data_IF_541790273175
#
_entry.id   IF_541790273175
#
_cell.length_a   1.000
_cell.length_b   1.000
_cell.length_c   1.000
_cell.angle_alpha   90.00
_cell.angle_beta   90.00
_cell.angle_gamma   90.00
#
_symmetry.space_group_name_H-M   'P 1'
#
loop_
_entity.id
_entity.type
_entity.pdbx_description
1 polymer ?
#
# COMPACT_ATOMS: atom_id res chain seq x y z
N UNK A 1 -13.45 31.53 -12.13
CA UNK A 1 -13.24 32.10 -10.94
C UNK A 1 -14.72 32.38 -10.29
N UNK A 2 -14.16 32.50 -9.14
CA UNK A 2 -15.88 32.87 -8.12
C UNK A 2 -16.51 31.98 -7.84
N UNK A 3 -16.45 30.36 -8.61
CA UNK A 3 -16.99 29.04 -7.78
C UNK A 3 -16.30 28.36 -6.94
N UNK A 4 -16.77 27.71 -5.95
CA UNK A 4 -15.78 26.55 -5.11
C UNK A 4 -15.25 25.43 -5.81
N UNK A 5 -13.88 25.46 -6.58
CA UNK A 5 -13.42 24.35 -7.22
C UNK A 5 -12.24 23.69 -6.85
N UNK A 6 -12.30 22.41 -7.08
CA UNK A 6 -10.62 21.60 -6.47
C UNK A 6 -10.40 20.98 -7.46
N UNK A 7 -9.41 20.39 -7.93
CA UNK A 7 -8.72 19.81 -8.80
C UNK A 7 -7.62 19.16 -8.36
N UNK A 8 -7.52 17.46 -8.51
CA UNK A 8 -7.32 16.13 -7.70
C UNK A 8 -6.62 15.65 -8.90
N UNK A 9 -5.31 15.30 -8.63
CA UNK A 9 -4.45 13.85 -9.15
C UNK A 9 -4.80 12.72 -8.70
N UNK A 10 -5.25 11.60 -9.33
CA UNK A 10 -5.34 10.88 -8.40
C UNK A 10 -3.75 10.14 -7.53
N UNK A 11 -3.67 9.68 -6.72
CA UNK A 11 -2.59 9.55 -5.89
C UNK A 11 -1.70 8.45 -6.83
N UNK A 12 -2.10 7.59 -7.75
CA UNK A 12 -1.66 6.63 -8.63
C UNK A 12 -0.51 7.65 -9.77
N UNK A 13 -1.20 8.82 -10.16
CA UNK A 13 -0.56 9.75 -11.29
C UNK A 13 0.95 10.27 -10.90
N UNK A 14 1.70 10.42 -12.03
CA UNK A 14 3.11 10.60 -12.25
C UNK A 14 3.29 12.27 -11.39
N UNK A 15 4.28 12.22 -10.91
CA UNK A 15 4.40 13.86 -10.31
C UNK A 15 3.86 14.87 -10.76
N UNK A 16 4.21 14.73 -12.14
CA UNK A 16 3.79 15.92 -13.29
C UNK A 16 2.27 16.29 -13.53
N UNK A 17 1.77 15.10 -13.54
CA UNK A 17 -0.09 15.57 -13.21
C UNK A 17 -0.45 15.65 -11.90
N UNK A 18 0.18 15.57 -10.90
CA UNK A 18 0.18 15.99 -9.58
C UNK A 18 0.79 17.92 -9.57
N UNK A 19 2.12 18.16 -10.50
CA UNK A 19 2.35 19.43 -10.80
C UNK A 19 0.88 20.50 -11.48
N UNK A 20 0.87 19.40 -12.30
CA UNK A 20 -0.21 20.04 -13.35
C UNK A 20 -1.19 20.40 -12.46
N UNK A 21 -2.03 19.40 -11.91
CA UNK A 21 -2.98 19.55 -10.80
C UNK A 21 -2.94 21.19 -9.71
N UNK A 22 -1.98 21.35 -9.15
CA UNK A 22 -1.72 22.23 -8.52
C UNK A 22 -1.55 23.44 -9.09
N UNK A 23 -0.94 23.59 -10.03
CA UNK A 23 -0.79 24.51 -11.29
C UNK A 23 -2.22 25.32 -11.35
N UNK A 24 -2.79 23.96 -11.60
CA UNK A 24 -4.50 24.81 -12.13
C UNK A 24 -5.47 25.37 -11.10
N UNK A 25 -4.96 24.60 -9.82
CA UNK A 25 -5.22 25.30 -8.23
C UNK A 25 -4.73 26.83 -7.81
N UNK A 26 -3.70 26.96 -8.84
CA UNK A 26 -3.11 28.00 -8.08
C UNK A 26 -3.52 29.26 -9.05
N UNK A 27 -3.74 28.93 -10.63
CA UNK A 27 -4.84 29.94 -11.64
C UNK A 27 -6.04 29.64 -10.73
N UNK A 28 -7.28 28.74 -10.39
CA UNK A 28 -8.37 29.17 -9.83
C UNK A 28 -8.36 29.73 -8.82
N UNK A 29 -7.00 30.18 -8.06
CA UNK A 29 -7.24 30.66 -6.60
C UNK A 29 -7.52 29.74 -5.55
N UNK A 30 -7.45 28.75 -5.71
CA UNK A 30 -8.00 27.36 -4.68
C UNK A 30 -7.12 27.58 -3.65
N UNK A 31 -6.14 27.62 -3.40
CA UNK A 31 -4.79 27.55 -2.29
C UNK A 31 -5.18 28.58 -1.35
N UNK A 32 -5.18 28.33 -0.06
CA UNK A 32 -5.72 28.87 0.47
C UNK A 32 -7.78 28.48 1.13
N UNK A 33 -8.07 28.42 -0.10
CA UNK A 33 -9.65 28.08 0.11
C UNK A 33 -10.15 26.90 0.42
N UNK A 34 -10.19 26.13 -1.20
CA UNK A 34 -10.20 24.73 -1.08
C UNK A 34 -9.11 23.73 -0.81
N UNK A 35 -7.53 24.27 -1.32
CA UNK A 35 -6.53 23.52 -1.15
C UNK A 35 -6.36 24.21 0.44
N UNK A 36 -5.79 23.49 1.19
CA UNK A 36 -5.58 23.93 2.44
C UNK A 36 -3.90 23.37 2.59
N UNK A 37 -2.63 24.14 2.71
CA UNK A 37 -1.50 23.56 2.54
C UNK A 37 -1.19 23.57 4.42
N UNK A 38 -0.55 22.24 4.50
CA UNK A 38 0.09 22.28 6.57
C UNK A 38 1.22 22.36 5.84
N UNK A 39 2.32 22.57 7.01
CA UNK A 39 3.17 22.22 7.74
C UNK A 39 3.29 20.63 8.41
N UNK A 40 3.04 19.79 7.80
CA UNK A 40 3.54 18.72 8.12
C UNK A 40 4.85 18.11 7.51
N UNK A 41 5.80 17.62 8.40
CA UNK A 41 6.73 17.15 8.04
C UNK A 41 6.74 15.70 8.50
N UNK A 42 6.51 14.47 7.38
CA UNK A 42 6.46 12.82 8.08
C UNK A 42 8.26 12.81 8.66
N UNK A 43 8.18 12.36 9.45
CA UNK A 43 9.37 12.14 9.92
C UNK A 43 10.81 11.33 8.80
N UNK A 44 11.66 11.92 8.34
CA UNK A 44 12.53 11.14 7.86
C UNK A 44 12.81 9.97 7.96
N UNK A 45 12.77 8.69 7.02
CA UNK A 45 12.66 7.34 7.28
C UNK A 45 13.60 6.87 5.65
N UNK A 46 14.43 6.64 6.39
CA UNK A 46 15.10 5.84 5.03
C UNK A 46 14.10 4.69 4.32
N UNK A 47 14.23 4.47 3.39
CA UNK A 47 13.75 3.24 2.69
C UNK A 47 14.03 1.82 2.66
N UNK A 48 13.55 1.03 2.54
CA UNK A 48 14.12 -0.42 2.70
C UNK A 48 15.07 -0.75 1.65
N UNK A 49 15.26 0.18 0.25
CA UNK A 49 16.42 -0.21 -0.72
C UNK A 49 17.57 0.66 -0.11
N UNK A 50 17.84 1.38 0.76
CA UNK A 50 18.69 2.43 1.57
C UNK A 50 19.36 1.37 2.60
N UNK A 51 18.72 0.66 3.43
CA UNK A 51 18.31 -0.46 3.95
C UNK A 51 19.38 -1.50 3.52
N UNK A 52 18.75 -1.73 2.26
CA UNK A 52 19.75 -3.17 1.37
C UNK A 52 20.99 -2.72 0.72
N UNK A 53 20.91 -1.25 0.68
CA UNK A 53 22.32 -0.43 0.09
C UNK A 53 23.69 -0.38 1.21
N UNK A 54 23.24 -0.03 2.33
CA UNK A 54 23.99 0.41 3.81
C UNK A 54 24.07 -1.20 4.59
N UNK A 55 23.50 -1.98 4.66
CA UNK A 55 23.49 -3.00 5.63
C UNK A 55 24.43 -3.58 5.57
N UNK A 56 25.49 -3.72 6.61
CA UNK A 56 26.79 -4.45 6.39
C UNK A 56 26.75 -5.67 7.29
N UNK A 57 27.96 -6.88 6.79
CA UNK A 57 28.05 -7.82 7.68
C UNK A 57 28.33 -7.73 8.75
N UNK A 58 27.66 -8.50 9.96
CA UNK A 58 27.68 -8.22 11.48
C UNK A 58 26.86 -7.02 12.02
N UNK A 59 26.01 -6.62 11.34
CA UNK A 59 24.79 -5.61 11.49
C UNK A 59 23.99 -6.11 12.45
N UNK A 60 23.23 -5.57 13.22
CA UNK A 60 22.55 -5.93 14.23
C UNK A 60 20.74 -5.45 13.02
N UNK A 61 20.02 -6.60 13.29
CA UNK A 61 18.84 -6.20 12.67
C UNK A 61 17.41 -6.63 13.33
N UNK A 62 16.82 -5.30 13.60
CA UNK A 62 15.81 -5.37 14.07
C UNK A 62 14.19 -5.08 13.31
N UNK A 63 13.52 -6.01 13.07
CA UNK A 63 12.26 -5.70 12.58
C UNK A 63 11.06 -5.60 13.08
N UNK A 64 10.68 -4.35 13.54
CA UNK A 64 9.33 -4.32 14.12
C UNK A 64 8.29 -3.96 13.25
N UNK A 65 7.36 -4.94 13.39
CA UNK A 65 5.70 -5.23 12.33
C UNK A 65 6.33 -4.91 11.17
N UNK A 66 5.44 -5.15 10.01
CA UNK A 66 5.81 -5.63 8.46
C UNK A 66 6.19 -7.35 8.26
N UNK A 67 6.39 -7.31 7.05
CA UNK A 67 6.96 -8.90 6.71
C UNK A 67 7.21 -8.76 5.51
N UNK A 68 8.81 -8.20 5.40
CA UNK A 68 9.68 -7.96 4.38
C UNK A 68 10.40 -8.70 3.44
N UNK A 69 9.96 -9.74 4.28
CA UNK A 69 10.30 -11.46 3.30
C UNK A 69 9.49 -11.34 2.35
N UNK A 70 8.14 -11.02 2.57
CA UNK A 70 7.30 -11.34 1.52
C UNK A 70 6.54 -10.36 0.64
N UNK A 71 6.94 -8.81 1.44
CA UNK A 71 6.31 -7.79 0.75
C UNK A 71 7.65 -6.64 0.27
N UNK A 72 8.59 -7.37 0.73
CA UNK A 72 9.74 -6.11 0.20
C UNK A 72 9.53 -6.33 -1.37
N UNK A 73 10.04 -5.06 -2.07
CA UNK A 73 10.12 -5.36 -3.41
C UNK A 73 10.94 -6.30 -4.39
N UNK A 74 10.37 -6.58 -5.69
CA UNK A 74 10.94 -7.84 -6.12
C UNK A 74 12.61 -7.50 -6.35
N UNK A 75 13.13 -6.49 -6.44
CA UNK A 75 14.44 -5.70 -6.82
C UNK A 75 14.95 -6.10 -5.54
N UNK A 76 15.01 -5.96 -4.52
CA UNK A 76 15.53 -6.67 -3.13
C UNK A 76 15.39 -7.72 -2.45
N UNK A 77 16.79 -8.82 -2.40
CA UNK A 77 16.58 -9.67 -1.83
C UNK A 77 16.86 -9.78 -0.35
N UNK A 78 15.64 -9.81 0.24
CA UNK A 78 15.61 -10.16 1.92
C UNK A 78 16.33 -11.33 2.60
N UNK A 79 16.60 -12.06 1.85
CA UNK A 79 17.70 -13.06 2.26
C UNK A 79 19.02 -12.84 2.44
N UNK A 80 19.31 -11.72 1.20
CA UNK A 80 21.07 -11.39 1.20
C UNK A 80 21.14 -9.93 2.58
N UNK A 81 19.94 -9.73 3.20
CA UNK A 81 20.22 -8.66 4.24
C UNK A 81 20.44 -9.37 5.55
N UNK A 82 19.24 -10.74 5.82
CA UNK A 82 19.55 -11.58 6.52
C UNK A 82 20.74 -12.23 6.79
N UNK A 83 21.36 -12.19 5.85
CA UNK A 83 22.49 -13.20 5.57
C UNK A 83 23.66 -12.97 6.22
N UNK A 84 23.32 -11.32 6.29
CA UNK A 84 25.03 -10.25 6.19
C UNK A 84 24.69 -9.38 8.14
N UNK A 85 23.12 -9.99 8.90
CA UNK A 85 23.04 -9.60 10.10
C UNK A 85 23.58 -10.58 11.17
N UNK A 86 24.57 -9.68 11.89
CA UNK A 86 25.14 -10.49 13.02
C UNK A 86 24.02 -11.20 14.06
N UNK A 87 22.83 -10.41 14.58
CA UNK A 87 21.52 -10.67 15.04
C UNK A 87 20.81 -10.08 13.76
N UNK A 88 19.66 -11.31 14.23
CA UNK A 88 18.15 -10.76 13.71
C UNK A 88 16.92 -10.96 14.42
N UNK A 89 16.39 -9.85 15.06
CA UNK A 89 14.95 -9.78 16.06
C UNK A 89 13.80 -9.39 15.15
N UNK A 90 13.04 -10.13 15.89
CA UNK A 90 11.62 -10.04 14.77
C UNK A 90 10.79 -9.55 16.06
N UNK A 91 9.99 -8.41 15.85
CA UNK A 91 8.83 -8.27 16.78
C UNK A 91 7.65 -8.35 15.62
N UNK A 92 6.63 -9.18 16.34
CA UNK A 92 5.87 -9.40 14.83
C UNK A 92 4.46 -9.77 15.87
N UNK A 93 2.88 -10.21 15.05
CA UNK A 93 2.18 -10.74 15.55
C UNK A 93 2.34 -12.62 15.36
N UNK A 94 2.60 -12.95 14.41
CA UNK A 94 3.08 -14.22 14.05
C UNK A 94 4.54 -14.61 13.98
N UNK A 95 4.72 -15.88 14.75
CA UNK A 95 6.42 -16.20 15.07
C UNK A 95 6.19 -17.24 13.80
N UNK A 96 5.13 -17.25 13.20
CA UNK A 96 5.39 -18.43 11.85
C UNK A 96 5.30 -17.60 10.26
N UNK A 97 5.42 -16.04 10.20
CA UNK A 97 5.58 -15.39 9.27
C UNK A 97 6.73 -15.67 8.04
N UNK A 98 7.18 -15.42 7.06
CA UNK A 98 8.12 -15.82 6.00
C UNK A 98 9.18 -14.93 6.42
N UNK A 99 9.08 -13.16 7.73
CA UNK A 99 9.94 -13.02 8.28
C UNK A 99 10.37 -13.42 9.33
N UNK A 100 9.74 -14.29 10.56
CA UNK A 100 10.04 -15.10 11.43
C UNK A 100 10.76 -15.70 11.36
N UNK A 101 10.39 -16.56 10.44
CA UNK A 101 11.26 -18.45 10.15
C UNK A 101 12.75 -17.38 9.95
N UNK A 102 13.33 -16.55 10.24
CA UNK A 102 14.59 -16.36 9.71
C UNK A 102 15.46 -15.53 11.10
N UNK A 103 14.44 -15.27 11.89
CA UNK A 103 14.46 -14.18 13.00
C UNK A 103 16.12 -15.05 14.25
N UNK A 104 16.65 -14.85 14.53
CA UNK A 104 17.43 -15.20 16.06
C UNK A 104 16.50 -15.03 16.95
N UNK A 105 15.64 -14.48 17.04
CA UNK A 105 14.69 -14.22 18.10
C UNK A 105 13.65 -13.24 18.04
N UNK A 106 12.06 -13.94 18.40
CA UNK A 106 10.80 -13.27 18.42
C UNK A 106 10.49 -12.48 19.83
N UNK A 107 9.78 -11.16 19.66
CA UNK A 107 9.50 -10.97 20.27
C UNK A 107 7.85 -10.69 20.07
N UNK A 108 7.03 -11.43 20.77
CA UNK A 108 5.50 -10.98 20.07
C UNK A 108 5.58 -9.56 20.47
N UNK A 109 4.35 -9.13 19.17
CA UNK A 109 3.72 -7.96 19.51
C UNK A 109 2.56 -8.03 20.30
N UNK A 110 2.14 -6.84 20.52
CA UNK A 110 0.89 -6.31 21.20
C UNK A 110 0.02 -5.42 20.32
N UNK A 111 -1.06 -5.70 20.03
CA UNK A 111 -2.47 -5.56 19.32
C UNK A 111 -2.70 -3.94 19.87
N UNK A 112 -3.40 -3.17 18.89
CA UNK A 112 -3.19 -1.70 19.32
C UNK A 112 -4.62 -1.59 19.87
N UNK A 113 -5.26 -3.03 20.12
CA UNK A 113 -6.45 -3.03 21.02
C UNK A 113 -6.31 -3.37 22.72
N UNK A 114 -4.65 -3.94 22.67
CA UNK A 114 -4.14 -4.63 24.07
C UNK A 114 -3.39 -3.52 24.17
N UNK A 115 -2.61 -2.52 24.21
CA UNK A 115 -1.62 -1.43 24.21
C UNK A 115 -1.83 -0.21 24.19
N UNK A 116 -1.40 0.72 25.16
CA UNK A 116 -1.35 2.23 25.22
C UNK A 116 -0.01 2.53 23.84
N UNK A 117 -0.75 3.57 23.48
CA UNK A 117 0.19 4.58 22.31
C UNK A 117 -0.80 5.75 22.07
N UNK A 118 -0.13 6.39 20.94
CA UNK A 118 -0.59 7.80 19.90
C UNK A 118 -0.27 7.77 18.99
N UNK A 119 -0.96 8.71 18.16
CA UNK A 119 -0.95 8.39 16.55
C UNK A 119 -1.45 9.65 16.37
N UNK A 120 -0.46 10.22 14.93
CA UNK A 120 -1.36 11.77 14.17
C UNK A 120 -1.91 11.17 13.32
N UNK A 121 -3.05 12.25 12.99
CA UNK A 121 -3.61 11.63 11.66
C UNK A 121 -3.41 12.81 10.71
N UNK A 122 -3.86 12.64 9.47
CA UNK A 122 -3.34 12.82 8.08
C UNK A 122 -2.71 14.46 8.28
N UNK A 123 -3.73 15.29 9.40
CA UNK A 123 -3.69 16.76 9.12
C UNK A 123 -2.30 17.01 10.29
N UNK A 124 -1.75 16.24 11.23
CA UNK A 124 -0.94 16.27 12.17
C UNK A 124 -1.85 16.16 13.72
N UNK A 125 -3.05 16.27 13.76
CA UNK A 125 -3.84 16.07 14.94
C UNK A 125 -3.45 14.46 15.80
N UNK A 126 -3.01 14.59 17.15
CA UNK A 126 -2.92 14.17 17.74
C UNK A 126 -4.18 13.23 18.50
N UNK A 127 -4.15 11.91 18.38
CA UNK A 127 -5.19 10.80 19.04
C UNK A 127 -4.27 9.96 19.73
N UNK A 128 -5.47 9.23 21.15
CA UNK A 128 -4.65 8.30 21.50
C UNK A 128 -5.55 6.97 21.06
N UNK A 129 -3.99 6.16 21.53
CA UNK A 129 -4.93 4.90 21.61
C UNK A 129 -4.64 4.31 22.51
N UNK A 130 -5.84 3.79 22.58
CA UNK A 130 -6.59 3.27 24.57
C UNK A 130 -6.60 1.74 24.23
N UNK A 131 -6.03 1.21 25.51
CA UNK A 131 -6.24 -0.63 25.09
C UNK A 131 -7.98 -0.60 25.61
N UNK A 132 -8.32 -1.72 25.13
CA UNK A 132 -9.45 -2.55 25.45
C UNK A 132 -9.10 -4.02 26.41
N UNK A 133 -7.94 -4.12 26.27
CA UNK A 133 -7.76 -5.36 27.35
C UNK A 133 -6.29 -5.77 27.44
N UNK A 134 -5.78 -6.19 28.54
CA UNK A 134 -4.80 -6.64 28.92
C UNK A 134 -3.54 -7.63 27.59
N UNK A 135 -2.68 -7.22 26.98
CA UNK A 135 -1.86 -8.47 25.94
C UNK A 135 -2.34 -9.75 25.97
N UNK A 136 -2.62 -10.27 25.34
CA UNK A 136 -3.22 -11.75 25.64
C UNK A 136 -2.02 -12.73 25.62
N UNK A 137 -0.50 -12.07 24.68
CA UNK A 137 0.65 -13.04 24.57
C UNK A 137 1.46 -12.56 25.44
N UNK A 138 1.21 -11.73 26.54
CA UNK A 138 2.87 -11.59 27.10
C UNK A 138 3.44 -10.17 25.93
N UNK A 139 2.44 -9.74 24.59
CA UNK A 139 3.07 -9.17 23.80
C UNK A 139 3.20 -7.43 24.48
N UNK A 140 4.73 -7.20 23.69
CA UNK A 140 4.98 -5.88 23.80
C UNK A 140 4.95 -4.95 22.92
N UNK A 141 4.45 -3.35 23.00
CA UNK A 141 4.38 -2.44 22.01
C UNK A 141 5.75 -2.30 21.37
N UNK A 142 5.44 -1.55 20.29
CA UNK A 142 6.72 -1.01 19.49
C UNK A 142 7.49 0.02 20.43
N UNK A 143 6.74 0.93 20.92
CA UNK A 143 6.79 2.19 22.31
C UNK A 143 8.10 1.11 22.97
N UNK A 144 7.54 0.45 23.85
CA UNK A 144 8.19 -0.06 24.69
C UNK A 144 9.79 -1.33 24.23
N UNK A 145 9.36 -1.81 22.75
CA UNK A 145 10.75 -2.83 22.30
C UNK A 145 11.56 -1.37 22.12
N UNK A 146 11.61 -0.34 21.13
CA UNK A 146 12.13 0.75 20.93
C UNK A 146 12.50 1.56 22.57
N UNK A 147 11.96 1.63 23.51
CA UNK A 147 12.65 2.28 24.73
C UNK A 147 13.55 1.75 25.19
N UNK A 148 13.68 -0.33 24.84
CA UNK A 148 14.49 -0.53 26.08
C UNK A 148 15.56 -0.64 25.13
N UNK A 149 15.65 -0.77 23.67
CA UNK A 149 16.67 -0.72 22.75
C UNK A 149 17.63 0.50 22.89
N UNK A 150 16.70 1.35 23.12
CA UNK A 150 17.38 3.15 23.43
C UNK A 150 18.07 3.39 25.30
N UNK A 151 17.51 2.37 26.03
CA UNK A 151 18.24 2.47 26.98
C UNK A 151 17.04 3.36 27.74
N UNK A 152 16.02 3.11 27.36
CA UNK A 152 15.17 4.68 28.19
C UNK A 152 14.42 3.82 29.80
N UNK A 153 14.70 4.86 30.86
CA UNK A 153 14.05 4.52 31.74
C UNK A 153 12.74 4.14 32.32
N UNK A 154 12.12 4.61 31.23
CA UNK A 154 10.34 4.67 31.00
C UNK A 154 10.17 3.64 30.07
N UNK A 155 9.84 3.00 29.87
CA UNK A 155 9.28 1.59 28.99
C UNK A 155 8.10 1.30 29.07
N UNK A 156 7.35 1.62 29.77
CA UNK A 156 5.56 1.43 30.04
C UNK A 156 5.17 2.63 28.91
N UNK A 157 4.19 1.87 28.23
CA UNK A 157 3.79 2.58 26.71
C UNK A 157 2.37 3.68 27.51
N UNK A 158 1.71 3.43 28.44
CA UNK A 158 0.62 4.47 29.07
C UNK A 158 1.60 5.80 29.67
N UNK A 159 3.04 6.06 30.03
CA UNK A 159 3.70 6.66 30.44
C UNK A 159 4.53 7.60 29.11
N UNK A 160 4.80 6.34 28.42
CA UNK A 160 5.24 7.16 27.12
C UNK A 160 4.32 7.64 26.33
N UNK A 161 2.99 7.28 25.98
CA UNK A 161 2.05 8.26 25.38
C UNK A 161 1.26 8.94 26.15
N UNK A 162 1.38 9.02 27.89
CA UNK A 162 0.93 10.42 28.54
C UNK A 162 2.42 11.66 28.81
N UNK A 163 3.14 11.04 28.26
CA UNK A 163 4.04 12.46 28.16
C UNK A 163 4.80 12.92 26.99
N UNK A 164 4.30 12.21 26.08
CA UNK A 164 4.28 12.55 24.68
C UNK A 164 3.19 14.04 24.57
N UNK A 165 1.92 13.29 25.15
CA UNK A 165 0.72 14.11 25.29
C UNK A 165 1.32 15.62 26.29
N UNK A 166 1.50 14.92 27.55
CA UNK A 166 2.22 16.32 28.20
C UNK A 166 2.89 17.63 27.58
N UNK A 167 4.41 16.88 26.87
CA UNK A 167 5.00 17.79 25.70
C UNK A 167 4.14 18.75 25.18
N UNK A 168 3.08 18.47 24.79
CA UNK A 168 2.16 19.12 23.63
C UNK A 168 1.33 20.30 24.67
N UNK A 169 0.06 19.67 25.43
CA UNK A 169 -0.56 20.14 26.06
C UNK A 169 -0.40 21.05 27.67
N UNK A 170 0.68 20.52 27.95
CA UNK A 170 1.29 20.65 29.25
C UNK A 170 0.32 19.78 30.30
N UNK A 171 1.32 19.57 31.44
CA UNK A 171 0.47 18.37 32.49
C UNK A 171 -0.87 18.99 33.14
N UNK A 172 -1.22 17.70 33.44
CA UNK A 172 -2.94 17.80 34.40
C UNK A 172 -3.54 16.61 33.51
N UNK A 173 -4.15 16.31 34.71
CA UNK A 173 -5.25 14.78 34.74
C UNK A 173 -6.82 15.44 34.15
N UNK A 174 -7.01 16.78 34.36
CA UNK A 174 -7.95 16.63 33.78
C UNK A 174 -7.69 16.88 32.41
N UNK A 175 -6.55 17.40 31.85
CA UNK A 175 -6.42 17.40 30.51
C UNK A 175 -6.11 16.04 30.08
N UNK A 176 -5.42 15.62 30.40
CA UNK A 176 -5.18 13.75 29.59
C UNK A 176 -6.94 12.93 30.00
N UNK A 177 -7.85 13.25 31.37
CA UNK A 177 -8.83 12.35 31.29
C UNK A 177 -9.59 13.35 29.86
N UNK A 178 -10.14 14.66 29.47
CA UNK A 178 -10.33 14.94 28.24
C UNK A 178 -10.05 14.53 27.04
N UNK A 179 -8.46 14.35 26.76
CA UNK A 179 -8.01 13.89 25.74
C UNK A 179 -8.78 12.27 25.20
N UNK A 180 -8.28 12.14 26.48
CA UNK A 180 -9.08 10.38 26.55
C UNK A 180 -10.49 10.18 26.20
N UNK A 181 -11.01 11.27 26.79
CA UNK A 181 -12.61 11.30 26.34
C UNK A 181 -12.51 11.75 24.72
N UNK A 182 -12.29 12.75 24.45
CA UNK A 182 -13.00 13.69 23.29
C UNK A 182 -12.11 12.69 22.03
N UNK A 183 -11.10 11.51 22.31
CA UNK A 183 -10.27 10.90 21.37
C UNK A 183 -9.06 11.69 20.34
N UNK A 184 -9.12 13.30 20.95
CA UNK A 184 -8.21 14.10 19.97
C UNK A 184 -7.71 14.86 20.88
N UNK A 185 -6.61 15.75 20.79
CA UNK A 185 -6.17 17.27 21.17
C UNK A 185 -7.03 17.99 20.32
N UNK A 186 -7.46 18.26 20.47
CA UNK A 186 -8.17 19.85 19.92
C UNK A 186 -6.60 20.85 19.65
N UNK A 187 -6.80 21.87 18.47
CA UNK A 187 -5.42 22.37 17.79
C UNK A 187 -4.22 22.27 18.00
N UNK A 188 -4.13 20.37 17.86
CA UNK A 188 -2.81 19.62 17.51
C UNK A 188 -2.47 19.49 16.02
N UNK A 189 -3.56 20.00 15.35
CA UNK A 189 -3.18 19.77 13.81
C UNK A 189 -2.10 20.95 13.81
N UNK A 190 -1.25 20.16 12.18
CA UNK A 190 -0.22 20.94 11.77
C UNK A 190 -0.72 22.49 11.46
N UNK A 191 0.08 23.64 11.27
CA UNK A 191 -0.10 25.04 10.92
C UNK A 191 -0.06 24.96 9.61
N UNK A 192 -0.76 25.75 9.32
CA UNK A 192 -1.57 26.26 7.94
C UNK A 192 -0.08 27.15 7.29
N UNK A 193 0.14 26.75 6.32
CA UNK A 193 1.12 27.36 5.55
C UNK A 193 0.50 28.01 4.01
N UNK A 194 1.39 28.82 3.83
CA UNK A 194 1.04 29.62 2.81
C UNK A 194 2.57 29.64 1.55
N UNK A 195 2.26 28.90 0.48
CA UNK A 195 2.86 28.77 -0.51
C UNK A 195 2.57 29.30 -1.98
N UNK A 196 3.23 30.00 -2.89
CA UNK A 196 2.66 30.10 -4.01
C UNK A 196 3.17 29.49 -4.84
N UNK A 197 2.86 29.04 -6.13
CA UNK A 197 2.72 27.68 -7.04
C UNK A 197 4.42 28.24 -7.56
N UNK A 198 5.22 27.80 -7.86
CA UNK A 198 6.62 28.38 -8.51
C UNK A 198 6.12 27.44 -9.96
N UNK A 199 5.63 28.25 -10.96
CA UNK A 199 5.28 27.75 -12.40
C UNK A 199 6.66 27.20 -13.06
N UNK A 200 7.88 28.25 -12.89
CA UNK A 200 9.18 28.16 -13.37
C UNK A 200 9.56 26.85 -12.85
N UNK A 201 9.28 26.71 -11.93
CA UNK A 201 10.26 25.37 -11.29
C UNK A 201 9.40 24.01 -12.10
N UNK A 202 7.85 24.02 -12.05
CA UNK A 202 7.05 22.77 -12.06
C UNK A 202 7.69 22.63 -13.54
N UNK A 203 7.33 23.55 -14.66
CA UNK A 203 7.82 23.33 -16.04
C UNK A 203 9.18 22.87 -16.35
N UNK A 204 10.25 23.07 -15.50
CA UNK A 204 11.75 22.50 -15.80
C UNK A 204 11.24 21.27 -15.39
N UNK A 205 10.36 20.56 -14.54
CA UNK A 205 10.18 19.64 -13.59
C UNK A 205 9.62 18.74 -15.01
N UNK A 206 8.70 19.29 -14.94
CA UNK A 206 8.03 18.68 -16.30
C UNK A 206 9.14 18.25 -17.38
N UNK A 207 9.59 19.22 -17.90
CA UNK A 207 10.71 19.13 -19.30
C UNK A 207 11.59 17.75 -18.95
N UNK A 208 12.05 17.97 -17.86
CA UNK A 208 12.98 16.67 -17.09
C UNK A 208 12.67 15.27 -17.39
N UNK A 209 11.13 14.92 -17.04
CA UNK A 209 10.58 13.88 -16.84
C UNK A 209 9.92 13.36 -18.29
N UNK A 210 9.38 14.30 -19.08
CA UNK A 210 9.00 14.06 -20.13
C UNK A 210 9.99 13.12 -21.41
N UNK A 211 11.11 13.48 -20.99
CA UNK A 211 12.33 12.87 -21.87
C UNK A 211 12.98 11.36 -21.55
N UNK A 212 12.40 11.49 -19.86
CA UNK A 212 12.28 9.65 -19.64
C UNK A 212 10.86 8.84 -20.12
N UNK A 213 9.82 9.19 -20.33
CA UNK A 213 8.47 8.22 -20.32
C UNK A 213 8.39 8.65 -21.95
N UNK A 214 9.03 7.25 -22.61
CA UNK A 214 8.38 6.66 -23.78
C UNK A 214 7.18 6.46 -24.19
N UNK A 215 6.31 6.93 -24.46
CA UNK A 215 5.35 6.27 -24.70
C UNK A 215 5.19 4.89 -25.37
N UNK A 216 4.02 4.15 -24.41
CA UNK A 216 3.69 2.68 -24.62
C UNK A 216 3.72 2.39 -26.09
N UNK A 217 4.22 1.31 -26.23
CA UNK A 217 4.06 -0.27 -27.21
C UNK A 217 4.04 -1.11 -27.33
N UNK A 218 3.96 -2.25 -28.48
CA UNK A 218 4.03 -3.00 -28.30
C UNK A 218 4.94 -4.32 -27.31
N UNK A 219 5.97 -3.51 -27.97
CA UNK A 219 7.60 -3.91 -26.88
C UNK A 219 7.76 -3.63 -26.13
N UNK A 220 7.34 -2.10 -25.55
CA UNK A 220 6.83 -1.35 -23.69
C UNK A 220 5.93 -1.26 -23.46
N UNK A 221 5.59 -1.83 -22.55
CA UNK A 221 3.78 -1.56 -22.01
C UNK A 221 4.51 -1.07 -20.93
N UNK A 222 3.34 -0.30 -20.20
CA UNK A 222 3.25 0.82 -18.71
C UNK A 222 2.63 -0.37 -18.34
N UNK A 223 3.26 -0.84 -16.83
CA UNK A 223 2.96 -2.03 -16.59
C UNK A 223 2.24 -0.86 -14.70
N UNK A 224 1.34 -0.38 -14.24
CA UNK A 224 0.71 -0.43 -13.00
C UNK A 224 0.60 -1.78 -11.64
N UNK A 225 1.36 -1.59 -10.77
CA UNK A 225 0.90 -1.96 -9.51
C UNK A 225 -0.11 -1.66 -8.55
N UNK A 226 -1.09 -2.22 -8.60
CA UNK A 226 -2.11 -1.91 -7.19
C UNK A 226 -2.42 -2.36 -6.38
N UNK A 227 -2.51 -1.71 -5.21
CA UNK A 227 -2.78 -3.06 -3.47
C UNK A 227 -4.53 -3.42 -3.94
N UNK A 228 -4.84 -4.36 -3.84
CA UNK A 228 -6.02 -5.06 -3.83
C UNK A 228 -6.94 -4.13 -2.89
N UNK A 229 -7.92 -4.58 -2.82
CA UNK A 229 -8.89 -3.66 -2.12
C UNK A 229 -9.22 -4.18 -0.50
N UNK A 230 -9.23 -5.55 -0.30
CA UNK A 230 -9.79 -6.68 0.27
C UNK A 230 -8.29 -6.68 0.75
N UNK A 231 -7.18 -7.44 0.28
CA UNK A 231 -6.35 -8.40 1.14
C UNK A 231 -4.81 -7.51 1.31
N UNK A 232 -4.97 -5.57 0.00
CA UNK A 232 -3.77 -4.79 0.12
C UNK A 232 -2.76 -5.28 -0.82
N UNK A 233 -1.47 -5.41 -0.50
CA UNK A 233 -0.15 -6.11 -1.00
C UNK A 233 0.05 -7.49 -0.68
N UNK A 234 -1.32 -8.11 -0.12
CA UNK A 234 -1.32 -9.83 -0.07
C UNK A 234 -1.09 -9.93 1.29
N UNK A 235 -0.98 -9.04 2.41
CA UNK A 235 -0.33 -9.07 3.80
C UNK A 235 -1.68 -9.87 4.80
N UNK A 236 -2.65 -9.58 4.04
CA UNK A 236 -4.41 -9.84 4.86
C UNK A 236 -4.56 -11.49 4.27
N UNK A 237 -4.06 -12.09 3.09
CA UNK A 237 -4.57 -12.55 2.63
C UNK A 237 -4.10 -14.27 3.56
N UNK A 238 -4.44 -14.18 4.56
CA UNK A 238 -4.20 -15.58 5.53
C UNK A 238 -5.55 -15.60 6.00
N UNK A 239 -6.73 -14.50 6.26
CA UNK A 239 -7.87 -13.94 5.90
C UNK A 239 -8.69 -14.29 5.23
N UNK A 240 -9.81 -16.16 5.06
CA UNK A 240 -10.38 -15.98 3.90
C UNK A 240 -11.63 -15.28 3.84
N UNK A 241 -12.00 -14.74 4.58
CA UNK A 241 -13.26 -13.92 4.86
C UNK A 241 -12.68 -12.71 3.41
N UNK A 242 -11.55 -11.89 3.94
CA UNK A 242 -11.03 -10.78 2.89
C UNK A 242 -10.84 -11.66 1.30
N UNK A 243 -10.75 -13.00 1.28
CA UNK A 243 -10.14 -13.39 0.08
C UNK A 243 -11.59 -13.78 -0.74
N UNK A 244 -12.59 -14.11 -0.03
CA UNK A 244 -14.00 -14.37 -0.34
C UNK A 244 -14.65 -12.86 -0.99
N UNK A 245 -14.21 -11.52 -0.54
CA UNK A 245 -14.68 -10.43 -0.74
C UNK A 245 -14.60 -10.04 -2.15
N UNK A 246 -15.07 -9.88 -2.95
CA UNK A 246 -15.26 -9.44 -4.34
C UNK A 246 -14.82 -7.90 -4.64
N UNK A 247 -13.57 -8.18 -5.25
CA UNK A 247 -13.27 -6.34 -5.79
C UNK A 247 -14.27 -5.73 -6.23
N UNK A 248 -14.67 -4.54 -6.20
CA UNK A 248 -15.54 -4.35 -6.34
C UNK A 248 -15.83 -3.63 -8.04
N UNK A 249 -14.71 -3.90 -8.70
CA UNK A 249 -14.96 -3.29 -10.22
C UNK A 249 -14.56 -4.51 -10.76
N UNK A 250 -13.93 -5.56 -10.60
CA UNK A 250 -13.88 -6.59 -11.36
C UNK A 250 -14.47 -8.21 -10.76
N UNK A 251 -15.24 -8.05 -9.81
CA UNK A 251 -15.78 -9.50 -8.94
C UNK A 251 -15.20 -10.52 -8.75
N UNK A 252 -13.53 -10.19 -8.49
CA UNK A 252 -12.75 -11.19 -8.81
C UNK A 252 -12.18 -11.90 -7.46
N UNK A 253 -12.43 -12.90 -7.31
CA UNK A 253 -11.93 -13.19 -5.78
C UNK A 253 -10.95 -14.13 -5.71
N UNK A 254 -10.70 -14.71 -4.73
CA UNK A 254 -8.90 -15.51 -4.32
C UNK A 254 -7.77 -15.00 -5.28
N UNK A 255 -8.03 -14.80 -6.77
CA UNK A 255 -6.81 -14.58 -7.65
C UNK A 255 -6.55 -13.34 -8.30
N UNK A 256 -5.41 -13.20 -8.26
CA UNK A 256 -4.32 -12.09 -8.25
C UNK A 256 -4.64 -12.10 -10.28
N UNK A 257 -5.00 -10.77 -10.74
CA UNK A 257 -5.27 -11.27 -12.27
C UNK A 257 -3.93 -9.95 -13.10
N UNK A 258 -4.15 -10.13 -14.27
CA UNK A 258 -3.17 -9.18 -15.11
C UNK A 258 -4.55 -8.32 -15.76
N UNK A 259 -4.80 -7.51 -15.89
CA UNK A 259 -5.91 -6.28 -16.11
C UNK A 259 -5.30 -5.73 -17.32
N UNK A 260 -6.47 -5.84 -18.50
CA UNK A 260 -5.79 -5.40 -20.00
C UNK A 260 -7.01 -5.17 -20.44
N UNK A 261 -6.53 -3.88 -21.42
CA UNK A 261 -8.02 -3.17 -22.37
C UNK A 261 -8.00 -4.53 -23.23
N UNK A 262 -9.18 -4.52 -23.96
CA UNK A 262 -9.80 -4.90 -25.34
C UNK A 262 -8.34 -5.20 -26.39
N UNK A 263 -8.19 -3.90 -26.79
CA UNK A 263 -7.31 -3.58 -27.60
C UNK A 263 -5.83 -3.97 -27.13
N UNK A 264 -5.63 -3.79 -26.39
CA UNK A 264 -4.17 -4.44 -25.70
C UNK A 264 -3.65 -5.87 -25.64
N UNK A 265 -5.19 -6.66 -25.28
CA UNK A 265 -4.92 -8.08 -25.60
C UNK A 265 -5.10 -8.58 -27.10
N UNK A 266 -6.22 -7.78 -27.80
CA UNK A 266 -6.02 -7.64 -29.36
C UNK A 266 -4.94 -8.20 -29.69
N UNK A 267 -3.87 -7.18 -29.64
CA UNK A 267 -2.31 -6.62 -29.64
C UNK A 267 -1.31 -7.33 -29.29
N UNK A 268 -1.77 -8.17 -27.93
CA UNK A 268 -0.50 -8.49 -27.74
C UNK A 268 -0.44 -10.49 -27.83
N UNK A 269 -2.07 -10.74 -27.86
CA UNK A 269 -2.19 -12.08 -28.09
C UNK A 269 -2.58 -12.35 -29.65
N UNK A 270 -2.77 -11.49 -30.76
CA UNK A 270 -3.30 -12.07 -31.87
C UNK A 270 -4.62 -12.75 -32.03
N UNK A 271 -4.32 -13.95 -32.68
CA UNK A 271 -5.41 -14.96 -32.65
C UNK A 271 -6.12 -15.74 -31.37
N UNK A 272 -4.54 -15.57 -30.22
CA UNK A 272 -5.27 -16.12 -29.48
C UNK A 272 -6.14 -15.27 -28.44
N UNK A 273 -6.09 -14.02 -29.25
CA UNK A 273 -6.90 -13.21 -27.88
C UNK A 273 -8.74 -13.32 -28.47
N UNK A 274 -8.59 -13.68 -30.16
CA UNK A 274 -9.75 -14.51 -30.22
C UNK A 274 -11.11 -15.35 -29.02
N UNK A 275 -9.92 -16.40 -28.48
CA UNK A 275 -10.39 -17.00 -27.87
C UNK A 275 -10.75 -16.68 -26.45
N UNK A 276 -9.94 -15.23 -26.03
CA UNK A 276 -10.69 -15.19 -25.08
C UNK A 276 -11.86 -13.82 -25.38
N UNK A 277 -12.25 -13.48 -26.36
CA UNK A 277 -13.38 -12.67 -27.27
C UNK A 277 -14.23 -12.88 -27.84
N UNK A 278 -14.39 -14.45 -27.98
CA UNK A 278 -15.15 -15.15 -28.47
C UNK A 278 -16.66 -15.38 -27.84
N UNK A 279 -17.46 -14.15 -27.79
CA UNK A 279 -18.68 -14.31 -27.38
C UNK A 279 -19.78 -14.96 -28.56
N UNK A 280 -19.34 -15.57 -29.19
CA UNK A 280 -20.69 -16.29 -30.10
C UNK A 280 -21.36 -16.95 -29.20
N UNK A 281 -22.65 -16.64 -29.86
CA UNK A 281 -23.86 -17.14 -28.74
C UNK A 281 -23.74 -18.79 -29.96
N UNK A 282 -23.39 -19.59 -28.77
CA UNK A 282 -23.09 -21.32 -29.17
C UNK A 282 -24.41 -21.52 -29.01
N UNK A 283 -25.00 -21.74 -30.05
CA UNK A 283 -26.63 -22.40 -29.92
C UNK A 283 -26.74 -23.52 -29.25
N UNK A 284 -27.73 -23.24 -28.15
CA UNK A 284 -28.02 -24.60 -27.26
C UNK A 284 -27.77 -26.09 -27.71
N UNK A 285 -27.47 -26.36 -29.00
CA UNK A 285 -27.59 -27.72 -30.06
C UNK A 285 -26.32 -27.70 -29.94
N UNK A 286 -25.38 -26.93 -29.27
CA UNK A 286 -23.63 -27.38 -30.03
C UNK A 286 -23.21 -27.21 -28.89
N UNK A 287 -23.41 -26.99 -27.70
CA UNK A 287 -22.60 -26.86 -26.56
C UNK A 287 -21.96 -27.33 -26.08
N UNK A 288 -22.34 -28.68 -26.03
CA UNK A 288 -21.51 -29.83 -25.48
C UNK A 288 -20.22 -30.41 -26.25
N UNK A 289 -20.65 -30.24 -27.18
CA UNK A 289 -19.90 -30.53 -28.23
C UNK A 289 -18.52 -29.27 -28.38
N UNK A 290 -18.88 -28.23 -28.49
CA UNK A 290 -17.53 -27.41 -28.57
C UNK A 290 -16.84 -27.12 -27.11
N UNK A 291 -17.39 -27.42 -26.16
CA UNK A 291 -16.79 -26.87 -24.77
C UNK A 291 -16.11 -28.10 -24.47
N UNK A 292 -16.71 -29.16 -24.86
CA UNK A 292 -15.72 -30.68 -24.70
C UNK A 292 -13.98 -30.67 -24.86
N UNK A 293 -13.32 -29.82 -26.22
CA UNK A 293 -12.37 -29.76 -27.48
C UNK A 293 -11.86 -29.05 -27.38
N UNK A 294 -12.14 -27.69 -26.00
CA UNK A 294 -11.25 -26.44 -26.29
C UNK A 294 -10.99 -25.84 -24.59
N UNK A 295 -9.60 -26.58 -24.26
CA UNK A 295 -9.11 -25.79 -23.40
C UNK A 295 -8.84 -24.32 -23.41
N UNK A 296 -9.42 -23.61 -22.36
CA UNK A 296 -8.81 -21.84 -22.49
C UNK A 296 -9.99 -20.82 -22.88
N UNK A 297 -11.01 -21.47 -23.55
CA UNK A 297 -12.33 -20.96 -23.75
C UNK A 297 -12.68 -19.75 -22.74
N UNK A 298 -13.34 -18.89 -22.79
CA UNK A 298 -14.19 -18.08 -21.65
C UNK A 298 -15.75 -18.25 -22.59
N UNK A 299 -16.37 -19.28 -21.70
CA UNK A 299 -17.79 -19.61 -21.63
C UNK A 299 -17.80 -18.99 -20.40
N UNK A 300 -19.24 -17.93 -20.94
CA UNK A 300 -19.92 -17.27 -19.88
C UNK A 300 -21.24 -19.07 -19.79
N UNK A 301 -21.04 -19.82 -18.87
CA UNK A 301 -21.57 -20.51 -18.22
C UNK A 301 -22.59 -20.35 -17.04
N UNK A 302 -23.85 -19.57 -17.22
CA UNK A 302 -24.26 -19.34 -15.68
C UNK A 302 -25.16 -20.75 -15.20
N UNK A 303 -24.45 -21.84 -16.00
CA UNK A 303 -25.50 -23.59 -15.48
C UNK A 303 -24.50 -23.99 -14.43
N UNK A 304 -22.98 -23.97 -14.77
CA UNK A 304 -21.78 -24.66 -13.70
C UNK A 304 -21.33 -23.62 -12.77
N UNK A 305 -21.01 -22.48 -13.11
CA UNK A 305 -20.19 -21.46 -12.37
C UNK A 305 -18.82 -21.03 -12.48
N UNK A 306 -18.55 -21.96 -13.47
CA UNK A 306 -17.10 -22.30 -13.61
C UNK A 306 -16.38 -21.79 -14.82
N UNK A 307 -15.32 -20.74 -14.69
CA UNK A 307 -14.88 -19.95 -15.34
C UNK A 307 -13.32 -20.81 -15.81
N UNK A 308 -12.74 -20.38 -16.80
CA UNK A 308 -11.82 -21.48 -16.86
C UNK A 308 -10.81 -19.71 -17.74
N UNK A 309 -9.17 -19.56 -17.09
CA UNK A 309 -8.71 -18.48 -17.97
C UNK A 309 -7.09 -19.17 -17.95
N UNK A 310 -6.69 -19.13 -18.98
CA UNK A 310 -5.06 -19.52 -19.53
C UNK A 310 -4.38 -18.28 -18.99
N UNK A 311 -3.71 -19.23 -17.85
CA UNK A 311 -2.04 -18.11 -16.97
C UNK A 311 -1.14 -17.92 -18.50
N UNK A 312 -0.87 -16.44 -18.12
CA UNK A 312 0.15 -15.50 -19.05
C UNK A 312 1.57 -15.80 -18.11
N UNK A 313 2.80 -15.69 -18.76
CA UNK A 313 4.02 -15.24 -18.32
C UNK A 313 4.37 -13.59 -17.68
N UNK A 314 3.95 -12.87 -17.23
CA UNK A 314 4.36 -11.57 -17.58
C UNK A 314 5.89 -11.23 -16.95
N UNK A 315 6.66 -10.77 -18.03
CA UNK A 315 7.97 -10.38 -17.72
C UNK A 315 8.76 -9.05 -17.24
N UNK A 316 8.93 -8.42 -16.68
CA UNK A 316 9.45 -7.45 -16.21
C UNK A 316 10.64 -7.00 -15.55
N UNK A 317 11.66 -6.30 -16.25
CA UNK A 317 13.20 -6.22 -15.57
C UNK A 317 13.81 -7.44 -15.56
N UNK A 318 13.88 -8.88 -16.17
CA UNK A 318 14.26 -9.63 -16.41
C UNK A 318 13.59 -10.52 -14.56
N UNK A 319 12.79 -10.05 -14.04
CA UNK A 319 11.64 -10.83 -13.47
C UNK A 319 10.56 -11.42 -13.95
N UNK A 320 9.87 -12.83 -13.31
CA UNK A 320 9.02 -13.00 -14.25
C UNK A 320 7.44 -13.35 -12.74
N UNK A 321 6.17 -13.24 -13.52
CA UNK A 321 5.28 -13.49 -12.61
C UNK A 321 4.37 -13.82 -13.39
N UNK A 322 3.24 -15.00 -13.23
CA UNK A 322 2.64 -15.71 -14.08
C UNK A 322 0.91 -15.17 -13.51
N UNK A 323 -0.02 -15.11 -13.97
CA UNK A 323 -1.14 -14.43 -13.83
C UNK A 323 -2.20 -15.13 -15.00
N UNK A 324 -3.80 -14.73 -14.42
CA UNK A 324 -4.65 -14.87 -15.38
C UNK A 324 -4.85 -13.83 -16.14
N UNK A 325 -5.07 -13.47 -17.21
CA UNK A 325 -5.33 -12.12 -17.98
C UNK A 325 -6.76 -12.20 -17.94
N UNK A 326 -7.19 -10.90 -16.96
CA UNK A 326 -8.68 -10.18 -17.26
C UNK A 326 -9.13 -8.85 -18.00
N UNK A 327 -10.00 -9.25 -18.82
CA UNK A 327 -10.28 -8.40 -19.48
C UNK A 327 -11.23 -7.06 -19.09
N UNK A 328 -10.62 -5.80 -18.88
CA UNK A 328 -11.59 -4.75 -18.17
C UNK A 328 -11.78 -3.66 -19.28
N UNK A 329 -13.02 -3.33 -19.70
CA UNK A 329 -13.37 -2.33 -20.36
C UNK A 329 -13.36 -0.95 -19.73
N UNK A 330 -12.47 0.07 -20.78
CA UNK A 330 -12.34 1.14 -20.35
C UNK A 330 -10.76 1.48 -19.72
N UNK A 331 -9.93 0.81 -19.81
CA UNK A 331 -8.70 0.64 -19.77
C UNK A 331 -8.16 0.79 -21.30
N UNK A 332 -6.92 1.75 -21.04
CA UNK A 332 -6.15 2.24 -22.13
C UNK A 332 -5.50 1.17 -23.48
#
# INVERSE_FOLDING_TARGET
RGESTLVVAGYRQPKEVHLAAMGINAILENIGETVVLQSYRPSGSDSIQDLANGFKKGDNLVVLGGDPAYNAPADIDWNVIVAKAGRFIRHGFYSVDNTSAKASAFIPAAHYLESWGDARTSDGTLVPVQPLIAPLFGGMTELEVLARIAGAEVTDPYKIARATFESIAGKGDHKWDKFLHDGFLADSAAKTVFAEFDASAASAAWKENAKVIAPPSNSSLEVTFFRDHSVDDGRWGNNGWLLETPNPVTRITWDNVLLVSLNTARRLLGDEAKDLLDFEQVDGKDYDKKMGSLPGRFGFHSESGRFYQKEYKLNINGKSVNGAIWLLPGMA
#
